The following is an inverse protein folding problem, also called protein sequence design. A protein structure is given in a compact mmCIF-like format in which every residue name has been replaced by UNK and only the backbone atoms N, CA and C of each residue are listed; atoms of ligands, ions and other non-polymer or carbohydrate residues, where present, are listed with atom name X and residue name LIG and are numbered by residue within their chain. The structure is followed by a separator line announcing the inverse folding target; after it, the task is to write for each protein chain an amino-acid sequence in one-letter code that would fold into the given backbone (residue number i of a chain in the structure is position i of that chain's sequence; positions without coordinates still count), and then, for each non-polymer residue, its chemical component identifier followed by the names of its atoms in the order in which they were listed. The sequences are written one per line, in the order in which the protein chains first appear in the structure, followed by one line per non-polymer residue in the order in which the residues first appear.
data_IF_453902345670
#
_entry.id   IF_453902345670
#
_cell.length_a   1.000
_cell.length_b   1.000
_cell.length_c   1.000
_cell.angle_alpha   90.00
_cell.angle_beta   90.00
_cell.angle_gamma   90.00
#
_symmetry.space_group_name_H-M   'P 1'
#
loop_
_entity.id
_entity.type
_entity.pdbx_description
1 polymer ?
#
# COMPACT_ATOMS: atom_id res chain seq x y z
N UNK A 1 12.62 2.62 -2.75
CA UNK A 1 11.29 2.49 -2.17
C UNK A 1 10.78 1.30 -1.12
N UNK A 2 9.89 1.18 -0.38
CA UNK A 2 9.79 -0.27 0.37
C UNK A 2 8.43 -0.32 0.62
N UNK A 3 7.48 -1.50 0.60
CA UNK A 3 6.37 -1.78 1.01
C UNK A 3 6.44 -1.60 2.10
N UNK A 4 4.93 -0.39 2.63
CA UNK A 4 4.41 -0.51 3.79
C UNK A 4 3.26 -1.04 3.60
N UNK A 5 2.60 -1.79 2.98
CA UNK A 5 1.44 -1.95 3.47
C UNK A 5 0.82 -3.06 1.55
N UNK A 6 0.40 -4.30 2.08
CA UNK A 6 0.19 -4.71 1.32
C UNK A 6 -1.66 -5.48 1.45
N UNK A 7 -2.10 -5.10 0.43
CA UNK A 7 -3.66 -5.87 0.81
C UNK A 7 -4.26 -6.23 -0.83
N UNK A 8 -5.22 -7.08 -0.65
CA UNK A 8 -6.12 -7.51 -1.63
C UNK A 8 -7.19 -6.30 -2.17
N UNK A 9 -7.39 -5.45 -1.22
CA UNK A 9 -8.68 -4.59 -0.85
C UNK A 9 -8.52 -3.20 -1.41
N UNK A 10 -8.92 -2.85 -2.76
CA UNK A 10 -8.16 -1.46 -3.03
C UNK A 10 -9.67 -0.36 -2.31
N UNK A 11 -10.05 -0.52 -1.45
CA UNK A 11 -10.61 0.49 -0.30
C UNK A 11 -9.45 0.51 0.17
N UNK A 12 -9.35 -0.59 1.50
CA UNK A 12 -8.05 -0.50 2.49
C UNK A 12 -6.73 0.59 1.31
N UNK A 13 -6.30 -0.44 0.29
CA UNK A 13 -5.33 0.77 -0.59
C UNK A 13 -5.56 2.49 -0.99
N UNK A 14 -6.63 2.74 -0.97
CA UNK A 14 -6.95 4.06 -1.61
C UNK A 14 -7.38 5.30 -0.12
N UNK A 15 -7.59 4.34 1.12
CA UNK A 15 -7.72 5.06 2.12
C UNK A 15 -6.45 5.14 2.65
N UNK A 16 -5.45 4.59 2.81
CA UNK A 16 -3.98 4.18 3.23
C UNK A 16 -3.22 5.56 2.17
N UNK A 17 -3.49 5.41 0.83
CA UNK A 17 -3.17 6.49 0.53
C UNK A 17 -3.30 7.72 0.64
N UNK A 18 -4.81 8.42 1.27
CA UNK A 18 -5.40 9.52 1.50
C UNK A 18 -4.95 9.79 2.60
N UNK A 19 -4.56 8.75 3.57
CA UNK A 19 -3.69 9.56 4.91
C UNK A 19 -2.75 9.76 5.51
N UNK A 20 -1.59 8.86 4.07
CA UNK A 20 -0.52 9.02 4.03
C UNK A 20 -0.27 11.04 2.76
N UNK A 21 -1.06 10.77 2.07
CA UNK A 21 -1.36 12.27 1.28
C UNK A 21 -1.48 13.48 2.14
N UNK A 22 -2.19 13.27 3.27
CA UNK A 22 -2.51 14.69 4.03
C UNK A 22 -1.31 14.43 4.97
N UNK A 23 -0.85 13.50 5.10
CA UNK A 23 0.66 14.06 6.05
C UNK A 23 1.62 14.41 5.20
N UNK A 24 1.66 14.56 3.55
CA UNK A 24 2.60 14.80 2.99
C UNK A 24 3.39 13.93 2.96
N UNK A 25 3.24 12.16 2.43
CA UNK A 25 3.95 11.29 2.23
C UNK A 25 3.55 10.73 0.61
N UNK A 26 4.41 10.60 -0.03
CA UNK A 26 4.13 10.31 -1.53
C UNK A 26 3.86 8.65 -1.26
N UNK A 27 3.22 8.28 -2.10
CA UNK A 27 3.15 6.79 -1.87
C UNK A 27 2.38 5.82 -3.27
N UNK A 28 2.94 5.24 -3.77
CA UNK A 28 2.43 4.73 -5.27
C UNK A 28 1.93 2.95 -4.84
N UNK A 29 0.85 2.93 -5.61
CA UNK A 29 0.61 1.22 -5.42
C UNK A 29 1.28 0.55 -6.35
N UNK A 30 1.97 -0.21 -5.98
CA UNK A 30 2.24 -1.67 -7.81
C UNK A 30 1.35 -2.83 -7.76
N UNK A 31 1.00 -3.21 -9.05
CA UNK A 31 -0.07 -3.82 -9.07
C UNK A 31 1.43 -4.84 -9.80
N UNK A 32 0.65 -6.52 -9.82
CA UNK A 32 1.97 -7.41 -10.08
C UNK A 32 0.73 -8.09 -11.77
N UNK A 33 1.32 -7.19 -12.87
CA UNK A 33 0.71 -7.34 -14.05
C UNK A 33 1.27 -8.75 -14.96
N UNK A 34 2.82 -9.33 -13.62
CA UNK A 34 2.83 -10.24 -14.61
C UNK A 34 1.59 -11.48 -14.00
N UNK A 35 1.03 -11.52 -12.94
CA UNK A 35 -0.19 -12.24 -12.55
C UNK A 35 -1.50 -12.40 -13.78
N UNK A 36 -1.27 -11.32 -14.45
CA UNK A 36 -2.57 -11.31 -15.57
C UNK A 36 -2.16 -12.41 -16.54
N UNK A 37 -1.21 -12.63 -16.61
CA UNK A 37 -1.06 -13.45 -18.26
C UNK A 37 -1.35 -15.10 -17.37
N UNK A 38 -0.39 -15.31 -16.72
CA UNK A 38 -0.71 -16.61 -15.65
C UNK A 38 -2.37 -16.86 -15.08
N UNK A 39 -3.22 -15.99 -15.45
CA UNK A 39 -4.55 -16.04 -15.12
C UNK A 39 -4.69 -16.08 -13.22
N UNK A 40 -4.01 -14.80 -12.84
CA UNK A 40 -3.62 -15.45 -11.59
C UNK A 40 -4.37 -14.17 -10.64
N UNK A 41 -5.45 -13.42 -12.20
CA UNK A 41 -5.89 -11.82 -11.62
C UNK A 41 -6.40 -12.37 -10.20
N UNK A 42 -6.33 -10.62 -9.37
CA UNK A 42 -7.30 -10.75 -8.27
C UNK A 42 -6.57 -11.22 -6.99
N UNK A 43 -5.60 -12.46 -7.00
CA UNK A 43 -5.08 -12.76 -5.67
C UNK A 43 -3.67 -12.64 -5.46
N UNK A 44 -3.44 -12.00 -6.29
CA UNK A 44 -2.04 -11.56 -5.68
C UNK A 44 -2.30 -9.87 -4.79
N UNK A 45 -1.95 -10.03 -3.87
CA UNK A 45 -1.89 -8.48 -3.21
C UNK A 45 -0.80 -7.41 -3.77
N UNK A 46 -1.59 -6.42 -4.04
CA UNK A 46 -1.34 -4.71 -4.43
C UNK A 46 -0.22 -4.41 -3.35
N UNK A 47 0.44 -3.88 -3.87
CA UNK A 47 1.96 -2.94 -2.94
C UNK A 47 1.88 -1.57 -2.52
N UNK A 48 1.68 -1.32 -1.65
CA UNK A 48 1.69 0.32 -1.48
C UNK A 48 3.37 0.36 -0.97
N UNK A 49 3.56 1.15 -1.95
CA UNK A 49 4.98 1.65 -1.83
C UNK A 49 5.43 3.44 -1.29
N UNK A 50 6.39 3.51 -0.41
CA UNK A 50 6.47 4.81 -0.07
C UNK A 50 8.12 4.90 0.19
N UNK A 51 8.57 6.19 -0.34
CA UNK A 51 10.60 6.31 0.50
C UNK A 51 10.88 5.40 1.39
N UNK A 52 12.08 4.99 1.53
CA UNK A 52 12.85 4.69 2.30
C UNK A 52 12.66 5.25 3.32
N UNK A 53 12.56 6.92 3.20
CA UNK A 53 12.75 7.64 4.30
C UNK A 53 11.80 8.27 4.67
N UNK A 54 10.63 7.77 4.66
CA UNK A 54 9.35 7.89 4.69
C UNK A 54 8.62 6.82 5.43
N UNK A 55 9.37 5.30 5.25
CA UNK A 55 8.71 3.99 5.51
C UNK A 55 8.19 4.39 6.89
N UNK A 56 9.24 4.51 8.15
CA UNK A 56 8.83 4.60 9.63
C UNK A 56 7.33 5.43 9.77
N UNK A 57 7.40 6.18 9.39
CA UNK A 57 6.30 7.42 9.60
C UNK A 57 5.17 7.02 8.80
N UNK A 58 5.27 6.53 7.61
CA UNK A 58 4.05 5.57 7.10
C UNK A 58 3.66 4.63 8.08
N UNK A 59 4.32 3.81 8.22
CA UNK A 59 4.00 2.43 8.71
C UNK A 59 3.12 2.98 10.11
N UNK A 60 4.04 3.94 10.98
CA UNK A 60 3.17 4.47 12.26
C UNK A 60 1.46 4.47 11.73
N UNK A 61 1.63 5.70 10.72
CA UNK A 61 0.32 6.24 10.33
C UNK A 61 -0.66 5.50 9.45
N UNK A 62 -0.30 4.40 9.24
CA UNK A 62 -1.03 3.12 8.66
C UNK A 62 -1.47 2.14 9.81
N UNK A 63 -0.40 1.72 10.69
CA UNK A 63 -0.56 1.12 11.79
C UNK A 63 -2.40 1.61 13.10
N UNK A 64 -2.15 3.19 12.80
CA UNK A 64 -3.01 3.60 13.56
C UNK A 64 -4.33 3.88 12.49
N UNK A 65 -4.70 3.97 11.67
CA UNK A 65 -5.48 3.83 10.46
C UNK A 65 -6.33 2.86 9.89
N UNK A 66 -5.14 1.33 9.51
CA UNK A 66 -5.50 0.55 9.28
C UNK A 66 -5.17 -0.81 10.13
N UNK A 67 -5.19 -0.89 11.40
CA UNK A 67 -4.54 -1.73 12.15
C UNK A 67 -4.88 -3.71 11.80
N UNK A 68 -5.84 -3.52 11.61
CA UNK A 68 -6.48 -4.66 10.63
C UNK A 68 -5.19 -5.55 9.62
N UNK A 69 -4.76 -4.05 8.87
CA UNK A 69 -4.31 -4.39 7.99
C UNK A 69 -2.43 -4.42 8.07
N UNK A 70 -2.17 -4.52 9.30
CA UNK A 70 -0.66 -4.18 9.35
C UNK A 70 -0.05 -5.52 10.28
#
# INVERSE_FOLDING_TARGET
MRAVLKSLDLVVLNYAVNVLSQEGIKSVVFDTHASVMDGSMGFLPRRLMVLDQDFERAHELLREAVPDQM
#
